data_IF_526000457985
#
_entry.id   IF_526000457985
#
_cell.length_a   1.000
_cell.length_b   1.000
_cell.length_c   1.000
_cell.angle_alpha   90.00
_cell.angle_beta   90.00
_cell.angle_gamma   90.00
#
_symmetry.space_group_name_H-M   'P 1'
#
loop_
_entity.id
_entity.type
_entity.pdbx_description
1 polymer ?
#
# COMPACT_ATOMS: atom_id res chain seq x y z
N UNK A 1 2.81 6.16 4.11
CA UNK A 1 1.30 5.32 5.08
C UNK A 1 1.64 4.44 5.59
N UNK A 2 1.26 4.17 6.62
CA UNK A 2 1.09 3.35 7.16
C UNK A 2 0.00 2.06 7.30
N UNK A 3 -0.13 0.83 8.11
CA UNK A 3 -0.85 -0.30 7.88
C UNK A 3 -1.03 -1.30 9.05
N UNK A 4 -2.14 -1.98 9.48
CA UNK A 4 -1.56 -2.70 10.94
C UNK A 4 -2.97 -3.58 10.22
N UNK A 5 -3.12 -5.04 10.47
CA UNK A 5 -3.86 -5.53 11.20
C UNK A 5 -3.57 -7.07 10.41
N UNK A 6 -3.23 -8.33 11.56
CA UNK A 6 -3.54 -9.55 11.19
C UNK A 6 -4.84 -10.60 11.25
N UNK A 7 -5.12 -10.56 10.68
CA UNK A 7 -6.35 -12.13 11.29
C UNK A 7 -5.00 -13.01 11.41
N UNK A 8 -5.44 -14.10 12.31
CA UNK A 8 -4.00 -15.42 12.78
C UNK A 8 -3.55 -15.84 11.54
N UNK A 9 -3.79 -15.14 10.35
CA UNK A 9 -2.61 -15.54 9.29
C UNK A 9 -2.89 -14.91 8.26
N UNK A 10 -3.17 -13.53 8.74
CA UNK A 10 -2.80 -12.58 7.43
C UNK A 10 -2.61 -10.86 8.16
N UNK A 11 -1.45 -10.61 7.10
CA UNK A 11 -0.16 -8.96 8.46
C UNK A 11 -1.48 -8.32 7.43
N UNK A 12 -0.82 -6.87 8.57
CA UNK A 12 -1.45 -5.94 7.93
C UNK A 12 -0.18 -4.74 7.90
N UNK A 13 -0.21 -3.32 7.35
CA UNK A 13 0.55 -2.62 6.63
C UNK A 13 -0.16 -1.18 7.15
N UNK A 14 1.26 -0.40 7.35
CA UNK A 14 0.53 0.96 7.00
C UNK A 14 2.03 1.53 6.35
N UNK A 15 1.77 2.20 5.16
CA UNK A 15 2.45 3.16 4.41
C UNK A 15 2.82 4.66 4.90
N UNK A 16 4.08 5.23 4.70
CA UNK A 16 4.28 6.01 4.90
C UNK A 16 4.48 7.17 3.64
N UNK A 17 3.94 8.52 3.48
CA UNK A 17 4.53 9.46 2.67
C UNK A 17 5.05 10.41 3.29
N UNK A 18 5.73 11.54 2.55
CA UNK A 18 6.55 11.96 3.13
C UNK A 18 6.56 13.55 3.50
N UNK A 19 5.10 13.75 4.36
CA UNK A 19 4.73 14.61 4.78
C UNK A 19 3.90 14.22 6.49
N UNK A 20 4.35 14.26 7.54
CA UNK A 20 4.02 14.54 9.03
C UNK A 20 5.13 13.68 9.94
N UNK A 21 5.02 13.43 10.90
CA UNK A 21 6.10 12.83 11.94
C UNK A 21 6.07 11.65 12.35
N UNK A 22 6.88 10.80 10.75
CA UNK A 22 7.40 9.92 9.90
C UNK A 22 8.19 8.56 11.29
N UNK A 23 8.80 9.87 12.38
CA UNK A 23 9.23 8.84 12.95
C UNK A 23 8.13 8.05 14.48
N UNK A 24 7.22 9.25 14.69
CA UNK A 24 5.85 8.37 15.98
C UNK A 24 5.31 7.71 14.79
N UNK A 25 5.47 7.77 13.33
CA UNK A 25 4.05 6.75 12.57
C UNK A 25 5.05 4.99 12.44
N UNK A 26 6.80 5.22 12.73
CA UNK A 26 7.19 3.78 12.92
C UNK A 26 7.18 3.05 13.78
N UNK A 27 6.96 3.66 14.81
CA UNK A 27 7.27 2.95 16.23
C UNK A 27 5.77 2.33 15.99
N UNK A 28 4.48 2.79 15.89
CA UNK A 28 3.15 2.00 15.44
C UNK A 28 2.63 1.20 14.45
N UNK A 29 3.44 1.40 13.48
CA UNK A 29 3.14 0.72 11.67
C UNK A 29 3.87 -0.55 12.10
N UNK A 30 3.35 -1.74 10.94
CA UNK A 30 4.57 -3.31 10.81
C UNK A 30 5.35 -2.75 9.16
N UNK A 31 4.79 -1.89 8.82
CA UNK A 31 5.57 -1.65 7.53
C UNK A 31 5.14 -0.47 6.93
N UNK A 32 6.24 0.14 6.04
CA UNK A 32 6.39 1.78 6.04
C UNK A 32 6.43 1.25 4.42
N UNK A 33 5.63 2.39 3.06
CA UNK A 33 6.20 2.32 1.57
C UNK A 33 6.87 3.65 1.36
N UNK A 34 8.11 3.57 0.70
CA UNK A 34 8.89 4.33 0.68
C UNK A 34 9.38 4.91 -0.72
N UNK A 35 8.47 6.21 -1.00
CA UNK A 35 8.76 6.56 -1.95
C UNK A 35 9.95 6.86 -2.77
N UNK A 36 10.41 6.02 -4.46
CA UNK A 36 11.41 5.97 -4.97
C UNK A 36 11.98 7.02 -6.03
N UNK A 37 11.72 8.69 -5.54
CA UNK A 37 12.00 9.87 -6.35
C UNK A 37 11.07 10.26 -7.71
N UNK A 38 10.24 9.12 -8.32
CA UNK A 38 9.89 9.67 -9.30
C UNK A 38 8.40 10.20 -8.84
N UNK A 39 7.77 10.35 -7.71
CA UNK A 39 6.26 11.08 -7.39
C UNK A 39 6.68 11.81 -6.03
N UNK A 40 7.63 11.27 -5.26
CA UNK A 40 8.01 11.85 -4.14
C UNK A 40 9.19 11.63 -3.89
N UNK A 41 9.73 11.83 -2.54
CA UNK A 41 11.29 11.29 -2.53
C UNK A 41 12.60 11.97 -2.57
N UNK A 42 13.16 11.59 -2.53
CA UNK A 42 15.16 11.84 -2.70
C UNK A 42 15.83 10.85 -2.02
N UNK A 43 17.24 10.72 -2.86
CA UNK A 43 18.15 9.72 -2.41
C UNK A 43 18.36 9.73 -0.56
N UNK A 44 18.48 11.21 -0.38
CA UNK A 44 18.66 11.37 1.29
C UNK A 44 17.56 10.85 1.82
N UNK A 45 16.25 11.11 1.47
CA UNK A 45 14.92 10.72 2.18
C UNK A 45 15.08 9.41 2.47
N UNK A 46 15.32 8.44 1.35
CA UNK A 46 14.96 7.14 1.31
C UNK A 46 16.18 6.20 2.05
N UNK A 47 17.26 6.54 2.50
CA UNK A 47 18.21 6.88 3.15
C UNK A 47 17.75 6.94 4.45
N UNK A 48 17.72 7.78 4.97
CA UNK A 48 17.00 7.96 6.60
C UNK A 48 15.66 6.84 6.57
N UNK A 49 14.68 7.24 5.83
CA UNK A 49 13.94 6.04 5.67
C UNK A 49 14.37 4.90 6.34
N UNK A 50 15.33 4.55 5.46
CA UNK A 50 15.59 2.78 5.84
C UNK A 50 15.98 2.73 6.93
N UNK A 51 16.80 3.57 7.40
CA UNK A 51 17.59 3.57 8.70
C UNK A 51 16.76 3.59 9.42
N UNK A 52 15.67 4.59 10.01
CA UNK A 52 14.38 4.54 10.34
C UNK A 52 13.41 3.43 10.70
N UNK A 53 13.18 2.80 9.88
CA UNK A 53 12.73 1.51 9.65
C UNK A 53 13.50 0.36 10.15
N UNK A 54 14.76 0.48 10.09
CA UNK A 54 15.68 -0.75 10.47
C UNK A 54 15.61 -0.23 12.50
N UNK A 55 15.99 0.57 12.79
CA UNK A 55 15.54 1.17 14.02
C UNK A 55 13.88 1.00 14.82
N UNK A 56 13.15 1.17 14.45
CA UNK A 56 11.51 0.51 14.75
C UNK A 56 11.63 -0.93 14.24
N UNK A 57 12.01 -2.06 13.63
CA UNK A 57 11.91 -3.03 13.03
C UNK A 57 10.84 -3.42 12.19
N UNK A 58 10.16 -1.87 11.50
CA UNK A 58 8.96 -1.59 10.35
C UNK A 58 9.40 -2.42 9.02
N UNK A 59 8.67 -2.99 8.45
CA UNK A 59 9.33 -4.13 7.34
C UNK A 59 9.36 -2.77 5.85
N UNK A 60 10.60 -2.47 5.65
CA UNK A 60 10.50 -1.48 3.76
C UNK A 60 9.86 -2.44 2.33
N UNK A 61 8.92 -1.51 2.31
CA UNK A 61 8.55 -1.42 1.06
C UNK A 61 9.18 -0.33 -0.21
N UNK A 62 9.56 -0.78 -1.47
CA UNK A 62 9.75 0.11 -2.42
C UNK A 62 7.80 0.98 -2.84
N UNK A 63 7.51 1.65 -2.61
CA UNK A 63 6.82 2.68 -3.65
C UNK A 63 6.30 3.38 -5.08
N UNK A 64 7.22 2.47 -6.07
CA UNK A 64 7.13 2.73 -7.08
C UNK A 64 5.89 3.74 -7.97
N UNK A 65 5.86 4.63 -8.27
CA UNK A 65 4.93 5.53 -8.99
C UNK A 65 5.50 6.12 -10.47
N UNK A 66 4.16 6.65 -10.85
CA UNK A 66 4.78 7.67 -11.99
C UNK A 66 5.79 8.94 -11.92
N UNK A 67 6.51 9.15 -13.19
CA UNK A 67 7.10 10.17 -12.85
C UNK A 67 6.33 11.37 -12.63
N UNK A 68 5.78 11.59 -12.08
CA UNK A 68 5.10 13.20 -12.10
C UNK A 68 5.20 13.50 -10.37
N UNK A 69 6.25 14.61 -9.93
CA UNK A 69 6.68 14.99 -8.84
C UNK A 69 5.54 15.95 -8.63
N UNK A 70 5.05 16.86 -9.82
CA UNK A 70 3.98 17.69 -9.52
C UNK A 70 2.55 17.70 -9.16
N UNK A 71 2.25 16.20 -9.44
CA UNK A 71 0.68 15.48 -9.70
C UNK A 71 1.10 14.56 -8.51
N UNK A 72 2.35 14.29 -7.43
CA UNK A 72 2.78 13.39 -6.62
C UNK A 72 1.93 12.10 -7.11
N UNK A 73 2.59 11.83 -8.30
CA UNK A 73 1.58 10.35 -8.82
C UNK A 73 0.96 9.75 -9.09
N UNK A 74 -0.34 11.35 -8.84
CA UNK A 74 -1.98 10.87 -8.82
C UNK A 74 -2.56 11.14 -10.33
N UNK A 75 -1.86 11.55 -11.38
CA UNK A 75 -2.43 11.89 -12.55
C UNK A 75 -1.99 10.72 -13.48
N UNK A 76 -2.79 10.40 -14.27
CA UNK A 76 -2.90 9.12 -14.94
C UNK A 76 -1.69 9.62 -16.09
N UNK A 77 -0.80 8.54 -16.35
CA UNK A 77 0.06 8.82 -17.66
C UNK A 77 -0.09 7.36 -18.22
N UNK A 78 0.14 7.51 -19.97
CA UNK A 78 0.13 6.48 -20.76
C UNK A 78 1.45 6.15 -20.75
N UNK A 79 1.77 4.96 -20.62
CA UNK A 79 3.03 4.03 -20.41
C UNK A 79 3.36 2.70 -21.32
N UNK A 80 3.73 2.34 -22.04
CA UNK A 80 3.71 1.21 -22.96
C UNK A 80 4.06 0.43 -21.28
N UNK A 81 3.61 -1.10 -21.58
CA UNK A 81 4.21 -2.13 -20.47
C UNK A 81 5.61 -2.23 -20.54
N UNK A 82 6.25 -2.12 -21.66
CA UNK A 82 7.72 -2.11 -21.28
C UNK A 82 8.21 -0.60 -20.65
N UNK A 83 7.55 0.24 -21.02
CA UNK A 83 8.13 1.79 -20.38
C UNK A 83 7.83 1.51 -18.85
N UNK A 84 6.36 0.84 -18.56
CA UNK A 84 5.60 0.80 -16.95
C UNK A 84 6.85 -0.47 -15.91
N UNK A 85 6.94 -1.40 -16.87
CA UNK A 85 8.05 -2.20 -16.31
C UNK A 85 9.31 -1.45 -16.04
N UNK A 86 10.02 -0.83 -17.31
CA UNK A 86 11.31 -0.30 -16.57
C UNK A 86 11.36 0.52 -15.62
N UNK A 87 10.14 1.67 -15.65
CA UNK A 87 9.87 2.57 -14.55
C UNK A 87 9.84 2.22 -12.98
N UNK A 88 8.91 0.71 -12.91
CA UNK A 88 9.20 -0.04 -11.93
C UNK A 88 10.17 -0.15 -11.22
N UNK A 89 11.25 -0.80 -12.30
CA UNK A 89 12.52 -1.64 -12.18
C UNK A 89 13.37 -0.35 -11.64
N UNK A 90 13.52 0.09 -12.37
CA UNK A 90 14.26 1.66 -12.26
C UNK A 90 14.35 2.04 -10.34
N UNK A 91 13.11 1.96 -9.95
CA UNK A 91 12.75 2.75 -8.47
C UNK A 91 12.59 1.46 -7.67
N UNK A 92 12.64 0.31 -7.64
CA UNK A 92 12.91 -0.71 -6.85
C UNK A 92 14.39 -0.70 -6.69
N UNK A 93 15.03 -0.57 -7.93
CA UNK A 93 16.67 -0.62 -8.00
C UNK A 93 17.17 0.38 -7.37
N UNK A 94 16.66 1.30 -7.25
CA UNK A 94 17.04 2.97 -5.91
C UNK A 94 17.02 2.16 -4.83
N UNK A 95 15.92 2.31 -4.53
CA UNK A 95 15.56 2.20 -3.15
C UNK A 95 16.28 0.95 -2.50
N UNK A 96 16.47 -0.16 -3.49
CA UNK A 96 17.04 -1.42 -2.30
C UNK A 96 18.48 -1.35 -2.39
N UNK A 97 19.37 -0.05 -3.07
CA UNK A 97 20.61 -0.14 -3.19
C UNK A 97 20.94 0.73 -1.71
N UNK A 98 19.88 1.53 -0.87
CA UNK A 98 19.84 1.46 0.53
C UNK A 98 19.59 0.96 1.26
N UNK A 99 18.51 -0.40 0.82
CA UNK A 99 17.95 -1.65 1.76
C UNK A 99 19.38 -2.26 1.74
N UNK A 100 19.83 -2.46 1.16
CA UNK A 100 21.56 -3.74 0.33
C UNK A 100 22.66 -3.21 1.49
N UNK A 101 22.69 -1.75 1.52
CA UNK A 101 23.44 -0.74 2.38
C UNK A 101 23.36 -0.41 4.00
N UNK A 102 22.41 -0.65 4.19
CA UNK A 102 21.74 -1.14 5.57
C UNK A 102 21.73 -2.07 6.26
N UNK A 103 21.57 -3.19 5.34
CA UNK A 103 21.38 -4.64 5.43
C UNK A 103 19.84 -4.99 6.29
N UNK A 104 18.93 -4.32 5.43
CA UNK A 104 17.61 -4.43 5.63
C UNK A 104 16.91 -4.74 4.36
N UNK A 105 16.44 -6.21 4.49
CA UNK A 105 15.60 -6.57 3.31
C UNK A 105 14.82 -5.69 2.63
N UNK A 106 14.26 -5.95 1.28
CA UNK A 106 13.07 -5.22 0.70
C UNK A 106 12.18 -5.70 0.91
N UNK A 107 11.51 -5.98 2.08
CA UNK A 107 10.12 -6.65 2.39
C UNK A 107 9.04 -6.76 0.90
N UNK A 108 8.49 -5.62 0.16
CA UNK A 108 7.61 -5.55 -0.36
C UNK A 108 7.54 -4.36 -1.39
N UNK A 109 6.48 -4.53 -2.24
CA UNK A 109 6.83 -3.43 -3.40
C UNK A 109 4.89 -3.32 -3.42
N UNK A 110 4.25 -1.97 -3.65
CA UNK A 110 3.22 -1.17 -3.59
C UNK A 110 3.11 -0.55 -4.52
N UNK A 111 3.07 -0.21 -5.91
CA UNK A 111 3.07 1.00 -7.09
C UNK A 111 2.04 1.98 -6.24
N UNK A 112 2.21 3.60 -6.57
CA UNK A 112 2.04 4.35 -5.99
C UNK A 112 0.72 5.26 -6.73
N UNK A 113 -0.02 5.63 -6.12
CA UNK A 113 -1.42 6.63 -6.92
C UNK A 113 -1.73 6.35 -8.21
N UNK A 114 -2.06 6.81 -9.44
CA UNK A 114 -2.55 6.39 -10.55
C UNK A 114 -2.23 5.45 -11.48
N UNK A 115 -0.83 4.76 -11.17
CA UNK A 115 -0.18 3.41 -11.75
C UNK A 115 -0.73 2.14 -10.75
N UNK A 116 -1.45 2.48 -9.45
CA UNK A 116 -1.81 1.33 -8.49
C UNK A 116 -3.03 1.27 -9.20
N UNK A 117 -3.88 2.40 -9.46
CA UNK A 117 -5.07 2.38 -10.16
C UNK A 117 -5.51 1.92 -10.59
N UNK A 118 -4.29 2.29 -11.80
CA UNK A 118 -5.06 2.00 -13.35
C UNK A 118 -4.31 0.07 -13.45
N UNK A 119 -3.00 0.01 -13.19
CA UNK A 119 -2.80 -1.51 -12.86
C UNK A 119 -3.90 -2.59 -12.48
N UNK A 120 -4.66 -2.07 -11.33
CA UNK A 120 -5.47 -2.70 -10.54
C UNK A 120 -7.08 -3.61 -11.58
N UNK A 121 -7.00 -2.07 -12.85
CA UNK A 121 -7.83 -2.91 -13.72
C UNK A 121 -7.16 -3.36 -15.08
N UNK A 122 -6.32 -3.29 -15.45
CA UNK A 122 -5.85 -3.11 -17.06
C UNK A 122 -4.56 -4.41 -16.47
N UNK A 123 -4.98 -5.36 -16.97
CA UNK A 123 -4.14 -6.72 -16.83
C UNK A 123 -2.21 -6.35 -17.55
N UNK A 124 -3.01 -6.32 -18.79
CA UNK A 124 -1.17 -5.92 -19.51
C UNK A 124 -0.09 -5.12 -18.63
N UNK A 125 -0.49 -4.00 -17.95
CA UNK A 125 -0.07 -3.09 -16.90
C UNK A 125 0.30 -3.77 -15.63
N UNK A 126 -0.28 -4.71 -15.01
CA UNK A 126 -0.31 -5.44 -13.72
C UNK A 126 0.71 -6.62 -14.34
N UNK A 127 0.83 -7.16 -15.97
CA UNK A 127 2.01 -7.82 -15.71
C UNK A 127 3.05 -7.34 -16.01
N UNK A 128 3.21 -6.53 -16.87
CA UNK A 128 3.98 -5.58 -16.50
C UNK A 128 4.74 -5.47 -15.07
N UNK A 129 3.88 -4.76 -14.21
CA UNK A 129 4.79 -4.58 -12.53
C UNK A 129 4.96 -5.69 -12.11
N UNK A 130 4.50 -6.96 -12.15
CA UNK A 130 4.34 -8.25 -11.54
C UNK A 130 5.66 -8.47 -11.61
N UNK A 131 6.13 -8.38 -13.26
CA UNK A 131 7.49 -9.14 -14.04
C UNK A 131 8.54 -8.13 -13.51
N UNK A 132 8.44 -6.74 -13.33
CA UNK A 132 9.46 -6.19 -12.49
C UNK A 132 9.38 -6.28 -11.16
N UNK A 133 8.56 -6.66 -10.41
CA UNK A 133 8.57 -7.05 -8.79
C UNK A 133 9.80 -8.36 -9.14
N UNK A 134 9.20 -9.31 -9.22
CA UNK A 134 9.83 -10.32 -9.70
C UNK A 134 11.09 -10.76 -10.26
N UNK A 135 11.48 -9.59 -10.79
CA UNK A 135 12.96 -9.77 -11.82
C UNK A 135 13.70 -8.88 -10.91
N UNK A 136 13.48 -7.82 -10.05
CA UNK A 136 14.19 -6.86 -9.44
C UNK A 136 14.48 -7.18 -8.15
N UNK A 137 13.38 -7.49 -7.08
CA UNK A 137 13.28 -7.64 -5.79
C UNK A 137 13.06 -9.52 -5.84
N UNK A 138 13.78 -10.10 -5.88
CA UNK A 138 13.16 -11.76 -5.62
C UNK A 138 12.78 -11.78 -4.13
N UNK A 139 11.74 -12.50 -3.70
CA UNK A 139 11.43 -12.89 -2.56
C UNK A 139 9.91 -11.80 -1.68
N UNK A 140 10.29 -10.33 -2.82
CA UNK A 140 9.27 -9.35 -2.31
C UNK A 140 8.25 -10.09 -2.51
N UNK A 141 6.97 -8.93 -1.85
CA UNK A 141 5.92 -9.35 -1.91
C UNK A 141 5.01 -8.03 -2.68
N UNK A 142 4.45 -8.55 -3.25
CA UNK A 142 3.54 -7.96 -3.88
C UNK A 142 2.65 -6.95 -3.19
N UNK A 143 2.08 -5.75 -2.88
CA UNK A 143 1.03 -5.40 -2.32
C UNK A 143 -0.19 -4.97 -3.10
N UNK A 144 -0.87 -5.35 -3.27
CA UNK A 144 -2.37 -4.78 -4.33
C UNK A 144 -3.43 -4.86 -3.74
N UNK A 145 -4.62 -3.95 -4.67
CA UNK A 145 -5.66 -3.62 -4.30
C UNK A 145 -6.38 -5.19 -4.36
N UNK A 146 -7.08 -5.18 -3.67
CA UNK A 146 -7.74 -6.95 -3.26
C UNK A 146 -8.64 -6.97 -4.36
N UNK A 147 -8.84 -8.23 -5.47
CA UNK A 147 -9.27 -8.95 -6.09
C UNK A 147 -8.98 -8.06 -7.53
N UNK A 148 -7.76 -7.14 -7.57
CA UNK A 148 -7.36 -6.74 -9.00
C UNK A 148 -6.76 -7.71 -9.58
N UNK A 149 -6.70 -6.54 -10.90
CA UNK A 149 -5.94 -7.20 -11.96
C UNK A 149 -4.11 -7.88 -11.36
N UNK A 150 -3.94 -6.95 -10.78
CA UNK A 150 -2.44 -6.94 -10.31
C UNK A 150 -2.26 -7.95 -8.98
N UNK A 151 -3.54 -8.35 -8.74
CA UNK A 151 -3.27 -9.70 -7.47
C UNK A 151 -3.35 -10.74 -8.80
N UNK A 152 -4.54 -11.14 -9.95
CA UNK A 152 -4.61 -12.13 -10.39
C UNK A 152 -2.94 -12.37 -11.20
N UNK A 153 -2.34 -11.03 -11.83
CA UNK A 153 -1.17 -11.44 -12.20
C UNK A 153 -0.24 -11.94 -11.77
N UNK A 154 -0.04 -11.30 -10.76
CA UNK A 154 0.54 -12.22 -9.49
C UNK A 154 0.89 -13.55 -9.03
N UNK A 155 -0.28 -13.60 -8.84
CA UNK A 155 -0.87 -15.47 -8.74
C UNK A 155 -0.43 -15.89 -10.37
N UNK A 156 -0.11 -15.90 -11.10
CA UNK A 156 -0.14 -15.92 -12.42
C UNK A 156 1.19 -16.67 -12.54
N UNK A 157 2.09 -15.71 -12.17
CA UNK A 157 3.66 -15.88 -12.38
C UNK A 157 3.95 -16.44 -11.26
N UNK A 158 3.21 -16.59 -9.89
CA UNK A 158 4.28 -17.40 -8.69
C UNK A 158 4.83 -16.37 -7.93
N UNK A 159 4.37 -15.28 -8.36
CA UNK A 159 4.37 -14.26 -7.60
C UNK A 159 3.86 -13.78 -6.10
N UNK A 160 4.36 -13.84 -4.82
CA UNK A 160 4.10 -13.32 -3.63
C UNK A 160 2.98 -12.24 -3.79
N UNK A 161 1.73 -12.39 -2.87
CA UNK A 161 0.81 -10.98 -3.51
C UNK A 161 0.49 -11.06 -1.96
N UNK A 162 -0.38 -9.78 -1.64
CA UNK A 162 -1.00 -9.46 -0.01
C UNK A 162 -1.98 -8.97 -0.76
N UNK A 163 -3.17 -8.75 0.06
CA UNK A 163 -4.24 -8.04 -0.77
C UNK A 163 -4.44 -6.95 0.37
N UNK A 164 -4.44 -5.38 -0.51
CA UNK A 164 -4.65 -4.38 0.33
C UNK A 164 -6.02 -3.85 0.87
N UNK A 165 -7.02 -3.71 1.42
CA UNK A 165 -7.59 -2.85 1.99
C UNK A 165 -7.45 -1.26 2.38
N UNK A 166 -8.08 -0.63 1.52
CA UNK A 166 -8.44 0.83 2.41
C UNK A 166 -9.52 1.37 3.72
N UNK A 167 -8.78 1.63 5.09
CA UNK A 167 -9.72 2.59 5.57
C UNK A 167 -10.68 3.55 5.38
N UNK A 168 -9.88 4.67 4.89
CA UNK A 168 -10.24 6.11 4.49
C UNK A 168 -11.07 5.98 3.37
N UNK A 169 -11.25 5.15 2.20
CA UNK A 169 -11.42 4.78 0.71
C UNK A 169 -13.07 4.38 0.71
N UNK A 170 -13.87 4.87 -0.20
CA UNK A 170 -14.93 4.10 -0.59
C UNK A 170 -14.53 3.11 -1.51
N UNK A 171 -15.54 2.02 -2.17
CA UNK A 171 -15.25 1.28 -3.20
C UNK A 171 -16.57 1.23 -3.97
N UNK A 172 -16.67 0.79 -5.28
CA UNK A 172 -17.34 0.74 -6.00
C UNK A 172 -17.57 -0.91 -5.93
N UNK A 173 -19.29 -1.24 -6.83
CA UNK A 173 -19.31 -2.42 -6.97
C UNK A 173 -18.68 -3.35 -7.42
N UNK A 174 -17.81 -3.06 -8.12
CA UNK A 174 -16.89 -3.77 -8.96
C UNK A 174 -15.69 -3.93 -8.46
N UNK A 175 -15.18 -3.74 -6.73
CA UNK A 175 -14.18 -3.68 -5.89
C UNK A 175 -13.50 -2.34 -6.27
N UNK A 176 -13.19 -1.40 -7.24
CA UNK A 176 -12.26 -0.61 -7.60
C UNK A 176 -12.46 0.59 -6.48
N UNK A 177 -11.89 1.15 -6.12
CA UNK A 177 -11.89 2.70 -5.52
C UNK A 177 -12.60 3.50 -6.46
N UNK A 178 -13.47 4.61 -5.15
CA UNK A 178 -13.60 5.35 -6.00
C UNK A 178 -13.33 6.77 -6.34
N UNK A 179 -13.02 7.13 -7.33
CA UNK A 179 -12.09 8.08 -7.64
C UNK A 179 -11.76 9.51 -6.97
N UNK A 180 -10.52 10.23 -6.29
CA UNK A 180 -10.26 11.19 -5.95
C UNK A 180 -11.53 12.06 -6.28
N UNK A 181 -11.48 13.12 -5.03
CA UNK A 181 -12.64 14.23 -5.80
C UNK A 181 -13.78 14.09 -6.38
N UNK A 182 -14.65 13.17 -5.94
CA UNK A 182 -15.57 12.61 -6.22
C UNK A 182 -16.30 12.13 -5.05
N UNK A 183 -17.92 12.85 -4.77
CA UNK A 183 -18.55 12.05 -3.62
C UNK A 183 -18.70 10.43 -3.39
N UNK A 184 -18.03 10.59 -2.03
CA UNK A 184 -18.06 8.97 -1.30
C UNK A 184 -16.97 8.37 -1.97
N UNK A 185 -15.33 9.38 -2.03
CA UNK A 185 -14.29 8.72 -2.50
C UNK A 185 -13.54 8.48 -1.09
N UNK A 186 -13.46 9.56 -0.04
CA UNK A 186 -13.13 9.28 1.40
C UNK A 186 -13.90 9.01 2.41
N UNK A 187 -13.80 8.27 3.36
CA UNK A 187 -14.57 8.32 4.79
C UNK A 187 -13.77 9.16 5.45
N UNK A 188 -14.39 10.06 5.74
CA UNK A 188 -14.33 11.01 6.80
C UNK A 188 -14.45 10.69 8.33
N UNK A 189 -15.36 9.94 9.02
CA UNK A 189 -15.69 9.70 10.06
C UNK A 189 -14.79 8.49 10.09
N UNK A 190 -14.22 8.61 11.91
CA UNK A 190 -13.28 7.51 11.90
C UNK A 190 -14.02 6.23 12.45
N UNK A 191 -15.06 6.99 13.17
CA UNK A 191 -16.02 5.76 13.84
C UNK A 191 -16.54 4.69 12.57
N UNK A 192 -16.75 5.11 11.47
CA UNK A 192 -17.46 4.72 9.90
C UNK A 192 -16.47 3.65 9.93
N UNK A 193 -15.19 4.53 9.37
CA UNK A 193 -13.71 3.87 8.77
C UNK A 193 -13.06 2.80 9.68
N UNK A 194 -13.21 2.98 11.04
CA UNK A 194 -12.57 1.78 12.18
C UNK A 194 -13.63 0.92 11.40
N UNK A 195 -14.92 0.56 11.91
CA UNK A 195 -16.20 -0.45 11.68
C UNK A 195 -15.97 -0.83 10.35
N UNK A 196 -15.52 -0.26 9.42
CA UNK A 196 -15.40 -1.17 8.49
C UNK A 196 -14.45 -1.32 8.13
N UNK A 197 -13.36 -1.23 8.65
CA UNK A 197 -11.98 -2.07 8.77
C UNK A 197 -12.18 -3.34 9.43
N UNK A 198 -13.06 -3.17 10.88
CA UNK A 198 -13.22 -4.84 11.58
C UNK A 198 -13.30 -5.67 10.96
N UNK A 199 -15.17 -5.18 9.48
CA UNK A 199 -15.44 -5.79 9.30
C UNK A 199 -15.14 -6.80 7.65
N UNK A 200 -13.96 -5.69 7.18
CA UNK A 200 -13.44 -6.01 6.35
C UNK A 200 -12.42 -7.21 6.60
N UNK A 201 -11.55 -7.27 7.39
CA UNK A 201 -11.15 -8.47 8.41
C UNK A 201 -11.47 -9.33 8.49
N UNK A 202 -12.92 -9.32 9.44
CA UNK A 202 -13.43 -10.17 10.32
C UNK A 202 -14.67 -10.95 9.51
N UNK A 203 -15.38 -10.21 8.59
CA UNK A 203 -16.12 -10.75 7.37
C UNK A 203 -15.90 -10.65 6.04
N UNK A 204 -14.76 -10.35 5.90
CA UNK A 204 -14.48 -10.45 4.24
C UNK A 204 -15.32 -9.56 3.58
N UNK A 205 -15.96 -8.68 4.36
CA UNK A 205 -17.28 -7.97 3.64
C UNK A 205 -17.10 -6.21 3.30
N UNK A 206 -16.54 -5.25 2.28
CA UNK A 206 -17.02 -3.96 2.41
C UNK A 206 -18.38 -3.52 1.73
N UNK A 207 -19.13 -2.37 2.22
CA UNK A 207 -19.79 -1.94 1.56
C UNK A 207 -19.63 -1.18 0.20
N UNK A 208 -20.04 -0.72 -0.89
CA UNK A 208 -19.87 -0.27 -2.17
C UNK A 208 -20.79 0.80 -1.93
N UNK A 209 -20.25 2.11 -2.86
CA UNK A 209 -21.10 3.33 -2.74
C UNK A 209 -22.19 3.54 -3.21
N UNK A 210 -23.20 2.40 -3.62
CA UNK A 210 -24.06 1.79 -3.74
C UNK A 210 -25.12 1.34 -2.65
N UNK A 211 -24.27 0.94 -1.61
CA UNK A 211 -24.80 0.47 -0.73
C UNK A 211 -24.87 -1.05 -0.90
N UNK A 212 -24.29 -2.05 -2.06
CA UNK A 212 -24.38 -3.42 -1.85
C UNK A 212 -22.77 -3.88 -1.25
N UNK A 213 -23.05 -4.99 -0.95
CA UNK A 213 -22.27 -5.62 -0.19
C UNK A 213 -21.40 -6.48 -1.37
N UNK A 214 -20.00 -6.02 -0.83
CA UNK A 214 -18.99 -6.88 -2.17
C UNK A 214 -18.05 -7.94 -1.02
N UNK A 215 -17.72 -9.12 -1.42
CA UNK A 215 -16.70 -9.62 -0.93
C UNK A 215 -14.96 -9.16 -0.57
N UNK A 216 -14.23 -8.89 0.22
CA UNK A 216 -12.97 -8.90 -0.02
C UNK A 216 -12.11 -9.58 0.98
N UNK A 217 -10.98 -9.61 0.32
CA UNK A 217 -9.76 -10.40 0.84
C UNK A 217 -8.78 -9.09 1.49
N UNK A 218 -8.44 -8.90 3.23
CA UNK A 218 -7.73 -7.86 3.59
C UNK A 218 -6.67 -9.09 4.33
N UNK A 219 -5.50 -8.89 3.71
CA UNK A 219 -4.08 -9.11 3.85
C UNK A 219 -3.30 -7.70 4.59
N UNK A 220 -3.64 -6.59 4.54
CA UNK A 220 -3.04 -5.25 4.43
C UNK A 220 -4.01 -4.36 4.77
N UNK A 221 -4.30 -3.46 5.65
CA UNK A 221 -4.92 -2.23 5.37
C UNK A 221 -4.22 -1.04 5.48
N UNK A 222 -4.75 -0.24 4.56
CA UNK A 222 -3.89 1.06 4.33
C UNK A 222 -4.88 2.18 5.02
N UNK A 223 -4.00 2.90 5.45
CA UNK A 223 -4.34 4.05 6.21
C UNK A 223 -3.14 5.35 5.69
N UNK A 224 -3.75 6.29 5.31
CA UNK A 224 -2.93 7.63 5.04
C UNK A 224 -2.61 7.98 5.82
N UNK A 225 -1.37 8.51 5.56
CA UNK A 225 -0.89 9.42 7.25
C UNK A 225 -0.63 10.80 6.59
N UNK A 226 -1.10 11.44 5.41
CA UNK A 226 -0.82 12.85 5.10
C UNK A 226 -1.74 13.98 5.82
N UNK A 227 -2.20 13.67 7.23
CA UNK A 227 -3.59 13.93 7.94
C UNK A 227 -2.64 14.45 9.35
N UNK A 228 -3.46 15.50 9.88
CA UNK A 228 -2.78 16.03 11.15
C UNK A 228 -3.41 15.33 12.40
N UNK A 229 -4.52 14.52 11.76
CA UNK A 229 -5.15 13.08 13.06
C UNK A 229 -4.51 11.91 12.66
N UNK A 230 -3.61 11.62 11.61
CA UNK A 230 -3.12 10.42 10.76
C UNK A 230 -2.69 9.41 12.21
N UNK A 231 -1.87 10.02 13.12
CA UNK A 231 -1.64 9.27 13.64
C UNK A 231 -2.33 8.62 14.77
N UNK A 232 -3.19 9.42 15.86
CA UNK A 232 -4.19 8.67 16.27
C UNK A 232 -5.32 8.30 16.14
N UNK A 233 -5.54 8.22 14.67
CA UNK A 233 -6.27 7.29 13.52
C UNK A 233 -5.85 6.23 13.24
N UNK A 234 -4.41 6.01 13.17
CA UNK A 234 -3.60 4.73 13.20
C UNK A 234 -3.91 3.64 14.69
N UNK A 235 -3.50 4.30 15.54
CA UNK A 235 -3.70 4.09 16.60
C UNK A 235 -5.20 3.33 16.72
N UNK A 236 -6.04 3.75 17.13
CA UNK A 236 -7.50 3.82 16.87
C UNK A 236 -8.07 2.82 16.64
N UNK A 237 -7.35 2.63 15.32
CA UNK A 237 -7.52 1.36 14.11
C UNK A 237 -6.52 0.07 14.83
N UNK A 238 -5.80 0.49 15.26
CA UNK A 238 -4.78 -0.82 15.41
C UNK A 238 -5.28 -1.26 16.96
N UNK A 239 -5.99 -0.46 17.80
CA UNK A 239 -6.53 -1.27 19.19
C UNK A 239 -8.26 -1.69 18.79
N UNK A 240 -8.61 -0.84 17.85
CA UNK A 240 -9.89 -1.87 18.03
C UNK A 240 -10.01 -3.60 17.23
N UNK A 241 -8.78 -3.42 16.49
CA UNK A 241 -8.10 -4.78 15.92
C UNK A 241 -7.66 -5.72 16.44
N UNK A 242 -6.89 -5.23 17.67
CA UNK A 242 -6.60 -6.04 18.74
C UNK A 242 -7.68 -6.19 19.72
N UNK A 243 -8.55 -5.56 19.70
CA UNK A 243 -9.38 -6.07 20.57
C UNK A 243 -10.51 -7.02 19.76
N UNK A 244 -10.91 -7.12 18.98
CA UNK A 244 -11.58 -7.70 17.84
C UNK A 244 -10.93 -9.29 17.58
N UNK A 245 -9.65 -9.44 18.18
CA UNK A 245 -8.69 -10.18 18.30
C UNK A 245 -7.90 -10.87 16.75
N UNK A 246 -7.00 -9.72 16.52
CA UNK A 246 -6.89 -9.83 15.17
C UNK A 246 -5.11 -9.43 15.92
N UNK A 247 -3.87 -9.89 15.35
CA UNK A 247 -2.79 -9.92 15.78
C UNK A 247 -2.11 -8.92 14.27
N UNK A 248 -1.55 -7.43 14.62
CA UNK A 248 -0.64 -7.02 14.18
C UNK A 248 0.60 -7.48 14.11
N UNK A 249 1.05 -7.63 12.63
CA UNK A 249 2.33 -7.96 12.11
C UNK A 249 2.58 -7.84 10.59
N UNK A 250 4.14 -7.69 10.22
CA UNK A 250 4.26 -7.76 8.96
C UNK A 250 4.14 -9.26 8.57
N UNK A 251 3.38 -8.88 7.07
CA UNK A 251 3.61 -10.33 6.04
C UNK A 251 4.45 -11.42 5.82
#
# INVERSE_FOLDING_TARGET
MATAAGLKRHPAFFGLSIVGDDEAMLDIVTSANVACGFHAGDPLVMQRTVALCKQSGAAVGAHPGFPDLQGFGRRQMKLTPAEAKACVQYQIGALKAFCDAAGVPLHHVKPHGALYNMAGKDRALADAICAAVKESAPGAVLLALSGSEMVKAAQAIGLPVANEVFADRGYRPDGSLVPRGTPGAMIEDEDEAIARVIRMVTEGKVTANDGTDIAIQADSVCVHGDGPKALAFVEKIGAALQAAGVELKAF
#
